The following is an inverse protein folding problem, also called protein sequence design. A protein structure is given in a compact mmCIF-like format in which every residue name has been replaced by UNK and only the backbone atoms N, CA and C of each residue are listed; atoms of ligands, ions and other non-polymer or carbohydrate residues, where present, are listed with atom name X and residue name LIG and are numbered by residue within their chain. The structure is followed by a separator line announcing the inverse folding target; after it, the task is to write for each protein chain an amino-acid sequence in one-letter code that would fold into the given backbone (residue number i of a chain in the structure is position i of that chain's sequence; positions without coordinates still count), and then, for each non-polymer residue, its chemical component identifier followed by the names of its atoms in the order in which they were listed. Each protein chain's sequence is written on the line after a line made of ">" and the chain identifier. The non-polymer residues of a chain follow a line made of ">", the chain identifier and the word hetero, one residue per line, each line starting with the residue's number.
data_IF_695704894105
#
_entry.id   IF_695704894105
#
_cell.length_a   1.000
_cell.length_b   1.000
_cell.length_c   1.000
_cell.angle_alpha   90.00
_cell.angle_beta   90.00
_cell.angle_gamma   90.00
#
_symmetry.space_group_name_H-M   'P 1'
#
loop_
_entity.id
_entity.type
_entity.pdbx_description
1 polymer ?
#
# COMPACT_ATOMS: atom_id res chain seq x y z
N UNK A 1 3.31 -78.17 0.59
CA UNK A 1 4.14 -76.51 0.49
C UNK A 1 3.80 -76.28 -1.16
N UNK A 2 4.12 -74.64 -1.05
CA UNK A 2 3.66 -73.69 -0.48
C UNK A 2 3.67 -72.77 -1.47
N UNK A 3 2.41 -72.19 -1.09
CA UNK A 3 1.33 -71.47 -1.75
C UNK A 3 1.75 -70.02 -1.87
N UNK A 4 2.32 -69.60 -3.29
CA UNK A 4 2.73 -68.40 -3.57
C UNK A 4 1.64 -67.10 -3.43
N UNK A 5 1.61 -66.48 -2.65
CA UNK A 5 0.97 -65.37 -2.75
C UNK A 5 1.79 -64.21 -3.12
N UNK A 6 1.68 -63.66 -3.94
CA UNK A 6 2.09 -62.20 -4.49
C UNK A 6 1.69 -61.54 -3.95
N UNK A 7 2.11 -60.73 -3.02
CA UNK A 7 1.66 -59.67 -2.55
C UNK A 7 2.16 -58.23 -3.23
N UNK A 8 0.95 -57.58 -4.31
CA UNK A 8 1.71 -56.55 -4.99
C UNK A 8 1.56 -55.28 -4.01
N UNK A 9 2.70 -54.97 -3.77
CA UNK A 9 3.26 -53.63 -2.94
C UNK A 9 2.42 -52.29 -3.66
N UNK A 10 1.61 -52.18 -3.94
CA UNK A 10 1.18 -50.27 -3.87
C UNK A 10 1.66 -49.49 -3.25
N UNK A 11 2.71 -49.03 -3.45
CA UNK A 11 3.46 -47.82 -2.94
C UNK A 11 2.25 -46.34 -2.87
N UNK A 12 1.65 -46.59 -2.35
CA UNK A 12 0.52 -45.22 -2.06
C UNK A 12 1.89 -43.96 -1.33
N UNK A 13 1.63 -43.61 -2.86
CA UNK A 13 2.49 -42.04 -2.49
C UNK A 13 1.47 -41.10 -1.79
N UNK A 14 1.39 -41.03 -0.95
CA UNK A 14 0.91 -40.06 0.16
C UNK A 14 1.29 -38.58 -0.02
N UNK A 15 0.66 -38.10 -1.15
CA UNK A 15 0.56 -37.09 -2.29
C UNK A 15 0.37 -36.00 -0.30
N UNK A 16 1.77 -34.96 0.41
CA UNK A 16 1.11 -34.59 1.52
C UNK A 16 0.71 -33.15 0.52
N UNK A 17 -0.19 -32.49 0.72
CA UNK A 17 -0.62 -31.42 0.83
C UNK A 17 0.01 -31.05 1.26
N UNK A 18 1.02 -29.38 1.26
CA UNK A 18 1.80 -28.78 2.29
C UNK A 18 0.38 -28.22 2.90
N UNK A 19 -0.31 -28.09 3.80
CA UNK A 19 -1.31 -27.01 4.41
C UNK A 19 -0.19 -25.99 4.60
N UNK A 20 -0.26 -24.52 4.57
CA UNK A 20 0.15 -23.54 4.69
C UNK A 20 0.52 -23.10 6.31
N UNK A 21 1.71 -24.03 6.27
CA UNK A 21 1.98 -23.41 7.66
C UNK A 21 1.71 -21.93 8.50
N UNK A 22 0.31 -22.19 9.00
CA UNK A 22 -0.25 -20.95 9.83
C UNK A 22 1.11 -20.45 10.30
N UNK A 23 1.29 -19.41 10.31
CA UNK A 23 2.53 -18.89 11.37
C UNK A 23 2.09 -18.83 12.40
N UNK A 24 3.26 -18.98 13.09
CA UNK A 24 4.10 -19.30 14.60
C UNK A 24 2.74 -18.80 15.44
N UNK A 25 1.87 -19.53 16.11
CA UNK A 25 0.95 -18.60 16.67
C UNK A 25 1.64 -17.77 17.89
N UNK A 26 1.12 -16.51 17.70
CA UNK A 26 2.31 -15.61 18.67
C UNK A 26 1.03 -14.73 19.29
N UNK A 27 0.49 -14.33 20.62
CA UNK A 27 -0.40 -13.65 21.32
C UNK A 27 0.36 -12.69 21.12
N UNK A 28 1.53 -11.62 21.41
CA UNK A 28 1.62 -10.76 21.58
C UNK A 28 1.02 -10.45 19.97
N UNK A 29 1.80 -10.78 18.87
CA UNK A 29 1.14 -10.22 17.81
C UNK A 29 0.20 -10.57 17.40
N UNK A 30 -1.03 -11.43 17.60
CA UNK A 30 -2.46 -10.91 17.64
C UNK A 30 -2.77 -9.79 18.76
N UNK A 31 -2.26 -9.71 19.46
CA UNK A 31 -2.44 -8.29 20.30
C UNK A 31 -2.30 -6.94 19.82
N UNK A 32 -0.93 -7.06 18.81
CA UNK A 32 -0.80 -5.62 18.15
C UNK A 32 -1.58 -5.61 17.03
N UNK A 33 -1.83 -6.25 16.42
CA UNK A 33 -3.02 -6.26 15.40
C UNK A 33 -4.28 -6.07 15.73
N UNK A 34 -5.01 -6.33 17.21
CA UNK A 34 -5.61 -6.16 17.91
C UNK A 34 -5.59 -4.58 18.01
N UNK A 35 -4.52 -4.38 19.04
CA UNK A 35 -4.48 -2.94 19.25
C UNK A 35 -4.39 -1.74 17.53
N UNK A 36 -3.69 -1.75 16.78
CA UNK A 36 -4.28 -1.42 15.08
C UNK A 36 -5.79 -1.17 14.63
N UNK A 37 -6.52 -2.39 14.97
CA UNK A 37 -7.58 -2.54 14.51
C UNK A 37 -8.71 -1.55 15.76
N UNK A 38 -8.05 -1.53 16.96
CA UNK A 38 -8.86 -0.85 17.61
C UNK A 38 -8.86 0.76 17.60
N UNK A 39 -7.18 0.74 17.03
CA UNK A 39 -6.62 2.63 16.67
C UNK A 39 -7.97 3.13 15.59
N UNK A 40 -7.65 2.43 14.37
CA UNK A 40 -8.93 2.73 12.88
C UNK A 40 -10.45 2.75 13.71
N UNK A 41 -10.81 1.88 14.39
CA UNK A 41 -12.22 2.03 14.63
C UNK A 41 -12.42 3.28 15.80
N UNK A 42 -11.45 3.50 16.16
CA UNK A 42 -11.62 4.91 17.38
C UNK A 42 -11.57 6.08 16.39
N UNK A 43 -10.54 6.11 15.45
CA UNK A 43 -10.55 7.27 14.74
C UNK A 43 -11.82 7.20 13.80
N UNK A 44 -12.20 6.36 13.11
CA UNK A 44 -13.31 6.54 12.46
C UNK A 44 -14.56 6.70 12.69
N UNK A 45 -14.72 6.30 14.03
CA UNK A 45 -15.73 6.59 15.30
C UNK A 45 -15.26 8.75 15.57
N UNK A 46 -14.89 8.39 15.58
CA UNK A 46 -14.63 10.04 16.07
C UNK A 46 -15.09 11.05 14.69
N UNK A 47 -14.73 10.36 13.14
CA UNK A 47 -14.96 11.09 12.13
C UNK A 47 -16.57 11.05 11.99
N UNK A 48 -17.12 9.82 12.41
CA UNK A 48 -18.77 9.62 12.30
C UNK A 48 -19.45 10.70 13.31
N UNK A 49 -18.79 10.52 14.20
CA UNK A 49 -19.51 11.88 15.51
C UNK A 49 -19.44 12.88 14.48
N UNK A 50 -18.23 13.19 14.24
CA UNK A 50 -17.91 14.86 13.42
C UNK A 50 -19.59 14.73 12.87
N UNK A 51 -19.43 14.44 11.62
CA UNK A 51 -20.80 14.40 10.21
C UNK A 51 -22.18 14.38 11.11
N UNK A 52 -22.17 13.72 12.35
CA UNK A 52 -23.80 13.10 12.65
C UNK A 52 -24.10 14.75 13.05
N UNK A 53 -25.33 14.70 12.56
CA UNK A 53 -26.24 15.55 12.62
C UNK A 53 -27.22 15.46 14.65
N UNK A 54 -27.27 16.62 15.18
CA UNK A 54 -27.46 18.04 14.61
C UNK A 54 -26.61 19.30 14.70
N UNK A 55 -25.56 18.74 14.96
CA UNK A 55 -24.53 20.01 15.26
C UNK A 55 -23.04 19.24 15.51
N UNK A 56 -22.72 18.09 14.85
CA UNK A 56 -21.19 17.42 14.98
C UNK A 56 -20.53 17.65 15.53
N UNK A 57 -19.20 17.63 15.73
CA UNK A 57 -18.28 18.11 17.17
C UNK A 57 -17.91 19.34 16.63
N UNK A 58 -17.11 19.93 17.59
CA UNK A 58 -16.93 21.53 17.26
C UNK A 58 -14.96 20.86 16.50
N UNK A 59 -14.34 21.75 16.12
CA UNK A 59 -13.14 21.36 15.65
C UNK A 59 -12.15 20.73 16.55
N UNK A 60 -12.11 21.85 17.80
CA UNK A 60 -11.75 21.38 19.34
C UNK A 60 -11.94 19.84 20.08
N UNK A 61 -13.04 19.70 19.97
CA UNK A 61 -13.86 18.53 20.39
C UNK A 61 -13.26 16.97 19.16
N UNK A 62 -13.76 17.48 17.86
CA UNK A 62 -12.53 16.51 17.09
C UNK A 62 -11.45 16.21 17.29
N UNK A 63 -10.40 17.66 17.52
CA UNK A 63 -9.11 17.23 17.44
C UNK A 63 -8.75 16.32 18.71
N UNK A 64 -9.51 16.91 19.84
CA UNK A 64 -9.53 15.99 21.56
C UNK A 64 -9.99 14.70 21.14
N UNK A 65 -10.68 14.09 19.79
CA UNK A 65 -11.44 12.79 20.25
C UNK A 65 -10.23 11.72 19.45
N UNK A 66 -9.41 12.78 18.38
CA UNK A 66 -8.26 11.90 17.30
C UNK A 66 -6.91 12.37 18.12
N UNK A 67 -7.13 12.54 19.28
CA UNK A 67 -5.62 12.79 20.06
C UNK A 67 -5.91 11.90 21.19
N UNK A 68 -7.05 11.46 21.77
CA UNK A 68 -7.62 10.39 22.47
C UNK A 68 -7.20 9.39 22.10
N UNK A 69 -7.31 8.77 21.03
CA UNK A 69 -7.32 7.81 20.10
C UNK A 69 -6.09 7.26 19.83
N UNK A 70 -5.29 8.38 19.31
CA UNK A 70 -3.50 8.64 19.40
C UNK A 70 -2.91 7.91 20.93
N UNK A 71 -3.17 8.77 22.07
CA UNK A 71 -2.94 8.36 22.99
C UNK A 71 -2.91 7.17 23.80
N UNK A 72 -4.15 6.45 23.33
CA UNK A 72 -4.03 5.03 23.81
C UNK A 72 -3.55 4.29 22.88
N UNK A 73 -3.19 4.06 21.65
CA UNK A 73 -2.38 3.60 21.02
C UNK A 73 -0.54 3.95 21.11
N UNK A 74 -0.60 5.16 21.38
CA UNK A 74 1.33 5.42 21.46
C UNK A 74 1.45 5.48 23.16
N UNK A 75 0.84 5.77 24.13
CA UNK A 75 0.99 6.17 25.31
C UNK A 75 0.58 7.47 25.71
N UNK A 76 1.07 8.41 24.50
CA UNK A 76 0.81 9.97 24.65
C UNK A 76 1.97 10.11 25.67
N UNK A 77 1.64 11.11 26.89
CA UNK A 77 2.96 11.64 27.80
C UNK A 77 3.78 10.58 28.11
N UNK A 78 3.35 9.27 28.56
CA UNK A 78 3.79 8.17 28.51
C UNK A 78 4.29 6.88 27.83
N UNK A 79 4.56 6.99 27.30
CA UNK A 79 4.99 5.48 26.27
C UNK A 79 4.54 4.22 26.56
N UNK A 80 4.93 3.84 27.63
CA UNK A 80 5.02 2.85 28.90
C UNK A 80 3.56 2.28 28.59
N UNK A 81 2.42 3.49 28.73
CA UNK A 81 0.97 3.18 28.44
C UNK A 81 0.69 2.67 27.07
N UNK A 82 1.29 3.02 26.12
CA UNK A 82 1.02 2.70 24.71
C UNK A 82 0.56 1.40 24.42
N UNK A 83 0.09 0.90 23.26
CA UNK A 83 -0.72 -0.59 23.48
C UNK A 83 0.16 -1.51 23.49
N UNK A 84 0.89 -1.27 22.32
CA UNK A 84 2.47 -2.13 22.09
C UNK A 84 3.12 -2.47 22.95
N UNK A 85 3.58 -1.04 24.02
CA UNK A 85 4.60 -1.54 24.84
C UNK A 85 4.05 -2.22 26.12
N UNK A 86 2.80 -1.81 26.43
CA UNK A 86 2.06 -2.81 27.19
C UNK A 86 2.04 -4.17 26.98
N UNK A 87 1.94 -4.79 25.53
CA UNK A 87 1.70 -5.60 25.25
C UNK A 87 3.53 -6.82 25.14
N UNK A 88 4.34 -5.85 25.04
CA UNK A 88 5.95 -6.29 25.15
C UNK A 88 6.39 -6.37 26.76
N UNK A 89 6.01 -5.24 27.64
CA UNK A 89 5.78 -6.33 28.88
C UNK A 89 4.73 -7.21 29.72
N UNK A 90 3.60 -7.48 28.70
CA UNK A 90 3.18 -8.76 29.31
C UNK A 90 3.79 -9.63 28.47
N UNK A 91 4.52 -9.68 27.22
CA UNK A 91 4.97 -10.90 26.83
C UNK A 91 6.73 -10.81 26.88
N UNK A 92 7.34 -10.64 27.68
CA UNK A 92 9.04 -10.02 27.61
C UNK A 92 9.77 -11.33 26.58
N UNK A 93 10.23 -10.81 25.39
CA UNK A 93 10.90 -11.67 24.58
C UNK A 93 9.43 -12.16 23.51
N UNK A 94 8.43 -12.22 23.77
CA UNK A 94 7.40 -12.96 22.85
C UNK A 94 6.80 -12.27 21.49
N UNK A 95 7.44 -11.13 21.58
CA UNK A 95 6.90 -10.47 20.05
C UNK A 95 7.97 -9.83 19.29
N UNK A 96 7.33 -10.99 18.14
CA UNK A 96 8.49 -11.07 16.50
C UNK A 96 9.27 -9.89 16.50
N UNK A 97 8.34 -8.55 16.91
CA UNK A 97 8.93 -7.27 16.20
C UNK A 97 8.51 -6.12 16.90
N UNK A 98 10.16 -5.51 17.42
CA UNK A 98 9.85 -4.09 18.58
C UNK A 98 9.89 -2.90 18.37
N UNK A 99 9.75 -1.72 19.01
CA UNK A 99 9.45 -0.06 17.95
C UNK A 99 8.94 -0.08 16.82
N UNK A 100 7.74 -0.86 16.87
CA UNK A 100 6.67 -0.83 15.38
C UNK A 100 5.94 0.42 16.06
N UNK A 101 6.04 0.83 16.80
CA UNK A 101 4.52 1.82 16.99
C UNK A 101 4.10 2.79 16.14
N UNK A 102 5.56 3.85 16.23
CA UNK A 102 5.24 5.11 15.12
C UNK A 102 5.26 4.77 13.94
N UNK A 103 5.63 3.76 13.34
CA UNK A 103 5.75 3.02 11.57
C UNK A 103 4.42 2.74 11.35
N UNK A 104 3.24 1.77 11.89
CA UNK A 104 2.25 1.50 12.33
C UNK A 104 0.98 2.34 12.53
N UNK A 105 1.62 3.42 13.34
CA UNK A 105 0.88 4.76 13.74
C UNK A 105 0.40 5.45 12.09
N UNK A 106 1.67 5.61 11.87
CA UNK A 106 1.62 6.42 10.42
C UNK A 106 0.84 5.53 9.24
N UNK A 107 1.03 4.41 9.23
CA UNK A 107 -0.14 3.81 8.26
C UNK A 107 -1.50 3.47 8.78
N UNK A 108 -1.86 3.28 9.68
CA UNK A 108 -3.19 3.49 10.40
C UNK A 108 -3.92 4.92 10.02
N UNK A 109 -3.23 5.98 10.58
CA UNK A 109 -3.39 7.31 10.10
C UNK A 109 -3.74 7.64 8.79
N UNK A 110 -2.70 7.18 7.50
CA UNK A 110 -3.11 7.42 6.46
C UNK A 110 -4.07 6.27 5.92
N UNK A 111 -4.23 5.37 6.39
CA UNK A 111 -5.52 4.70 6.08
C UNK A 111 -6.95 5.20 6.31
N UNK A 112 -6.97 5.53 7.80
CA UNK A 112 -8.16 6.37 7.62
C UNK A 112 -8.47 7.63 7.36
N UNK A 113 -7.50 8.09 7.09
CA UNK A 113 -7.58 9.30 5.88
C UNK A 113 -8.08 9.28 4.87
N UNK A 114 -7.22 8.27 4.16
CA UNK A 114 -8.09 7.70 2.76
C UNK A 114 -9.69 7.19 2.85
N UNK A 115 -10.07 6.59 4.13
CA UNK A 115 -11.28 6.31 4.04
C UNK A 115 -12.13 6.97 4.02
N UNK A 116 -11.74 8.17 4.70
CA UNK A 116 -12.92 9.12 5.29
C UNK A 116 -12.97 10.21 3.80
N UNK A 117 -11.66 10.56 3.17
CA UNK A 117 -11.46 10.61 1.73
C UNK A 117 -12.20 10.45 0.95
N UNK A 118 -12.30 9.01 0.88
CA UNK A 118 -13.09 8.00 -0.30
C UNK A 118 -14.85 8.14 0.62
N UNK A 119 -15.40 8.63 1.42
CA UNK A 119 -16.46 8.38 1.74
C UNK A 119 -16.94 10.22 1.76
N UNK A 120 -16.14 11.27 2.29
CA UNK A 120 -16.86 12.53 2.11
C UNK A 120 -15.66 13.30 1.48
N UNK A 121 -15.47 13.28 0.30
CA UNK A 121 -14.85 14.29 -0.91
C UNK A 121 -15.04 15.75 -1.10
N UNK A 122 -16.33 16.02 -0.22
CA UNK A 122 -16.43 17.05 -0.18
C UNK A 122 -15.80 18.20 0.67
N UNK A 123 -15.25 17.83 1.93
CA UNK A 123 -14.84 19.04 2.69
C UNK A 123 -13.48 19.46 2.51
N UNK A 124 -12.64 19.60 1.41
CA UNK A 124 -11.64 20.59 0.95
C UNK A 124 -10.30 20.14 2.30
N UNK A 125 -10.45 19.33 2.98
CA UNK A 125 -9.47 19.49 4.13
C UNK A 125 -9.19 17.90 4.06
N UNK A 126 -9.24 16.98 3.11
CA UNK A 126 -8.51 15.73 2.65
C UNK A 126 -7.34 16.57 2.06
N UNK A 127 -6.24 15.68 3.11
CA UNK A 127 -4.88 15.71 2.50
C UNK A 127 -5.09 15.66 1.15
N UNK A 128 -5.11 16.12 0.08
CA UNK A 128 -5.80 16.05 -1.12
C UNK A 128 -5.20 14.73 -1.73
N UNK A 129 -6.07 13.52 -1.85
CA UNK A 129 -6.26 12.55 -2.35
C UNK A 129 -4.67 12.85 -3.20
N UNK A 130 -3.97 11.86 -3.74
CA UNK A 130 -3.41 12.09 -5.12
C UNK A 130 -4.52 12.35 -5.99
N UNK A 131 -5.44 13.25 -6.24
CA UNK A 131 -5.58 13.63 -7.27
C UNK A 131 -4.70 12.50 -8.22
N UNK A 132 -5.24 11.98 -9.11
CA UNK A 132 -4.40 12.18 -10.37
C UNK A 132 -4.58 13.52 -10.54
N UNK A 133 -3.74 14.39 -10.16
CA UNK A 133 -2.86 15.37 -10.36
C UNK A 133 -1.64 14.45 -11.30
N UNK A 134 -2.26 14.78 -12.59
CA UNK A 134 -1.84 13.39 -13.63
C UNK A 134 -0.04 13.39 -13.06
N UNK A 135 -0.12 12.36 -12.15
CA UNK A 135 1.07 11.99 -11.83
C UNK A 135 2.39 12.24 -12.66
N UNK A 136 3.18 13.35 -12.46
CA UNK A 136 4.34 13.64 -12.51
C UNK A 136 4.67 12.04 -11.78
N UNK A 137 4.93 10.86 -12.33
CA UNK A 137 5.57 9.76 -11.97
C UNK A 137 6.92 9.74 -11.62
N UNK A 138 7.35 10.42 -10.74
CA UNK A 138 8.62 10.60 -10.25
C UNK A 138 8.54 8.81 -9.63
N UNK A 139 8.94 8.45 -10.59
CA UNK A 139 9.42 6.64 -9.81
C UNK A 139 10.11 6.83 -8.32
N UNK A 140 8.79 6.77 -7.66
CA UNK A 140 9.02 6.49 -6.44
C UNK A 140 8.83 4.77 -6.38
N UNK A 141 10.05 3.77 -6.46
CA UNK A 141 10.17 2.51 -6.54
C UNK A 141 9.10 1.95 -5.83
N UNK A 142 8.12 1.42 -6.06
CA UNK A 142 7.69 0.36 -5.59
C UNK A 142 8.33 -0.56 -4.91
N UNK A 143 8.40 -0.65 -3.59
CA UNK A 143 9.72 -2.06 -3.03
C UNK A 143 9.13 -3.30 -3.55
N UNK A 144 10.37 -3.44 -4.21
CA UNK A 144 10.03 -4.66 -4.63
C UNK A 144 10.74 -4.99 -6.21
N UNK A 145 10.49 -3.59 -7.11
CA UNK A 145 10.80 -4.10 -8.70
C UNK A 145 12.27 -3.03 -8.79
N UNK A 146 12.84 -3.19 -9.98
CA UNK A 146 14.21 -2.66 -10.60
C UNK A 146 13.63 -1.55 -11.54
N UNK A 147 13.95 -0.05 -11.71
CA UNK A 147 13.50 0.98 -12.73
C UNK A 147 14.47 0.83 -13.56
N UNK A 148 14.43 1.61 -14.55
CA UNK A 148 14.65 1.30 -16.37
C UNK A 148 16.46 1.50 -15.72
N UNK A 149 17.13 0.80 -16.32
CA UNK A 149 19.08 1.10 -16.34
C UNK A 149 19.17 -0.06 -15.29
N UNK A 150 18.48 -0.45 -14.21
CA UNK A 150 18.63 -1.57 -13.31
C UNK A 150 18.84 -2.40 -13.75
N UNK A 151 20.07 -3.53 -13.08
CA UNK A 151 20.21 -5.02 -13.49
C UNK A 151 19.18 -5.83 -13.65
N UNK A 152 18.87 -6.50 -14.28
CA UNK A 152 17.72 -8.13 -13.93
C UNK A 152 18.38 -8.95 -14.91
N UNK A 153 18.09 -9.79 -14.07
CA UNK A 153 17.75 -11.64 -14.57
C UNK A 153 16.61 -12.06 -15.42
N UNK A 154 15.56 -10.93 -14.71
CA UNK A 154 14.35 -11.70 -15.68
C UNK A 154 13.36 -10.50 -15.30
N UNK A 155 12.08 -10.70 -16.25
CA UNK A 155 11.15 -9.53 -16.56
C UNK A 155 10.38 -9.00 -14.98
N UNK A 156 10.06 -10.20 -14.47
CA UNK A 156 9.69 -9.75 -13.08
C UNK A 156 10.42 -8.95 -12.38
N UNK A 157 11.62 -8.60 -12.53
CA UNK A 157 12.42 -7.73 -11.76
C UNK A 157 12.11 -6.39 -11.73
N UNK A 158 11.79 -6.30 -13.13
CA UNK A 158 11.72 -5.51 -14.11
C UNK A 158 10.02 -4.55 -13.52
N UNK A 159 9.86 -3.27 -13.35
CA UNK A 159 8.98 -2.43 -12.51
C UNK A 159 8.39 -2.33 -14.32
N UNK A 160 8.61 -2.22 -15.57
CA UNK A 160 7.95 -2.52 -16.58
C UNK A 160 8.15 -3.90 -17.57
N UNK A 161 8.05 -4.98 -16.39
CA UNK A 161 7.85 -6.09 -16.81
C UNK A 161 8.85 -7.03 -18.09
N UNK A 162 9.75 -5.60 -18.51
CA UNK A 162 10.84 -5.94 -19.68
C UNK A 162 12.24 -5.77 -19.07
N UNK A 163 12.96 -7.05 -19.23
CA UNK A 163 14.68 -7.46 -18.89
C UNK A 163 14.76 -7.68 -20.09
N UNK A 164 16.36 -6.60 -20.89
CA UNK A 164 16.98 -7.07 -22.46
C UNK A 164 18.44 -6.09 -21.83
N UNK A 165 19.15 -6.95 -22.43
CA UNK A 165 19.92 -7.35 -22.18
C UNK A 165 21.00 -7.15 -20.38
N UNK A 166 20.20 -7.70 -19.92
CA UNK A 166 20.14 -7.74 -18.53
C UNK A 166 20.08 -6.14 -17.70
N UNK A 167 19.26 -5.38 -18.26
CA UNK A 167 18.68 -4.64 -17.86
C UNK A 167 17.07 -4.04 -17.81
N UNK A 168 16.60 -3.20 -17.14
CA UNK A 168 15.28 -3.40 -17.06
C UNK A 168 15.36 -1.63 -18.21
N UNK A 169 14.74 -1.81 -18.99
CA UNK A 169 14.04 -0.86 -20.09
C UNK A 169 12.56 -0.55 -20.07
N UNK A 170 12.31 0.59 -20.55
CA UNK A 170 11.47 1.26 -19.91
C UNK A 170 9.75 0.57 -21.46
N UNK A 171 9.01 0.67 -21.39
CA UNK A 171 7.60 0.13 -21.48
C UNK A 171 6.65 1.06 -21.78
N UNK A 172 5.89 0.91 -23.43
CA UNK A 172 4.60 2.23 -23.21
C UNK A 172 3.71 1.47 -23.12
N UNK A 173 3.40 0.25 -22.13
CA UNK A 173 2.02 -0.37 -21.94
C UNK A 173 1.90 -0.73 -20.76
N UNK A 174 3.30 -0.87 -19.66
CA UNK A 174 3.11 -1.11 -18.61
C UNK A 174 2.38 -0.72 -17.42
N UNK A 175 1.51 0.52 -17.99
CA UNK A 175 0.93 1.35 -16.51
C UNK A 175 1.91 2.14 -15.49
N UNK A 176 3.04 2.22 -16.13
CA UNK A 176 4.31 3.15 -15.66
C UNK A 176 4.80 4.46 -16.45
N UNK A 177 4.54 5.66 -16.14
CA UNK A 177 5.67 6.38 -16.52
C UNK A 177 7.05 6.14 -16.08
N UNK A 178 7.92 5.69 -17.11
CA UNK A 178 9.12 5.65 -17.26
C UNK A 178 9.73 6.18 -18.97
N UNK A 179 11.32 5.61 -19.05
CA UNK A 179 11.81 6.13 -20.44
C UNK A 179 11.47 7.77 -20.87
N UNK A 180 11.21 7.78 -22.05
CA UNK A 180 10.68 9.66 -22.21
C UNK A 180 9.36 9.71 -22.59
N UNK A 181 8.58 8.76 -21.76
CA UNK A 181 7.10 9.02 -21.77
C UNK A 181 6.86 10.35 -20.91
N UNK A 182 5.36 10.99 -21.65
CA UNK A 182 4.72 12.43 -21.36
C UNK A 182 4.05 12.52 -20.11
N UNK A 183 3.68 10.81 -19.88
CA UNK A 183 2.49 10.55 -19.36
C UNK A 183 2.40 9.03 -19.51
N UNK A 184 1.72 8.32 -18.54
CA UNK A 184 1.61 7.16 -18.10
C UNK A 184 1.37 6.21 -19.72
N UNK A 185 2.02 5.50 -20.30
CA UNK A 185 1.63 4.51 -21.32
C UNK A 185 1.79 5.81 -22.86
N UNK A 186 2.21 6.85 -22.30
CA UNK A 186 1.75 7.60 -23.55
C UNK A 186 2.85 8.72 -23.80
N UNK A 187 2.87 9.51 -25.06
CA UNK A 187 3.88 10.66 -25.60
C UNK A 187 5.19 10.90 -25.06
N UNK A 188 6.13 11.60 -25.83
CA UNK A 188 7.66 11.11 -26.16
C UNK A 188 8.26 9.59 -26.36
N UNK A 189 9.16 10.02 -26.91
CA UNK A 189 10.31 8.81 -27.47
C UNK A 189 9.20 8.30 -29.38
N UNK A 190 8.92 7.01 -29.00
CA UNK A 190 8.55 5.64 -29.66
C UNK A 190 7.34 5.56 -28.96
N UNK A 191 6.89 5.71 -27.98
CA UNK A 191 5.18 5.64 -27.51
C UNK A 191 4.22 6.31 -27.88
N UNK A 192 3.26 5.65 -28.21
CA UNK A 192 1.88 6.42 -29.12
C UNK A 192 1.55 7.91 -28.36
N UNK A 193 0.78 8.23 -29.10
CA UNK A 193 0.71 9.57 -28.33
C UNK A 193 -0.59 9.46 -28.02
N UNK A 194 -0.56 10.40 -26.81
CA UNK A 194 -1.57 10.93 -25.31
C UNK A 194 -2.88 11.47 -26.08
N UNK A 195 -3.80 11.11 -25.61
CA UNK A 195 -5.35 10.90 -25.71
C UNK A 195 -5.32 12.85 -24.84
N UNK A 196 -6.31 13.25 -25.29
CA UNK A 196 -6.89 14.37 -24.46
C UNK A 196 -7.25 14.47 -23.07
N UNK A 197 -6.29 15.70 -22.20
CA UNK A 197 -6.44 15.85 -20.66
C UNK A 197 -5.14 15.05 -20.50
N UNK A 198 -4.16 14.15 -20.95
CA UNK A 198 -3.19 13.83 -20.50
C UNK A 198 -2.11 14.90 -20.85
N UNK A 199 -0.91 14.58 -19.74
CA UNK A 199 0.32 15.29 -19.96
C UNK A 199 0.66 15.22 -20.83
N UNK A 200 1.82 16.32 -21.33
CA UNK A 200 2.15 16.86 -22.79
C UNK A 200 3.58 17.40 -22.54
N UNK A 201 4.78 17.26 -23.13
CA UNK A 201 6.00 18.70 -23.29
C UNK A 201 5.72 19.21 -24.48
N UNK A 202 4.85 18.81 -25.48
CA UNK A 202 5.21 19.22 -26.74
C UNK A 202 4.25 18.52 -27.51
N UNK A 203 3.34 19.74 -28.48
CA UNK A 203 2.22 19.22 -29.55
C UNK A 203 2.46 17.64 -29.98
N UNK A 204 3.54 17.23 -30.67
CA UNK A 204 4.27 15.41 -30.99
C UNK A 204 3.26 14.64 -29.77
N UNK A 205 3.03 14.72 -28.75
CA UNK A 205 2.82 14.17 -27.39
C UNK A 205 1.86 13.84 -27.77
N UNK A 206 0.94 14.56 -28.32
CA UNK A 206 -0.77 14.79 -28.30
C UNK A 206 -1.14 14.29 -29.52
N UNK A 207 -2.54 13.47 -29.62
CA UNK A 207 -2.74 13.13 -30.70
C UNK A 207 -3.60 14.28 -31.26
N UNK A 208 -3.93 15.22 -30.87
CA UNK A 208 -4.75 16.51 -31.53
C UNK A 208 -3.30 17.14 -32.19
N UNK A 209 -2.16 17.13 -31.67
CA UNK A 209 -1.15 17.85 -31.75
C UNK A 209 -0.67 19.36 -31.16
N UNK A 210 -2.14 19.43 -30.15
CA UNK A 210 -1.65 20.59 -28.96
C UNK A 210 -1.49 20.73 -27.88
N UNK A 211 -0.23 21.09 -27.24
CA UNK A 211 0.03 20.54 -26.20
C UNK A 211 -0.37 22.06 -25.04
N UNK A 212 -1.34 22.68 -24.38
CA UNK A 212 -1.64 23.54 -23.95
C UNK A 212 -1.42 23.76 -22.34
N UNK A 213 -1.20 24.55 -21.44
CA UNK A 213 -0.86 24.28 -20.05
C UNK A 213 -0.35 22.99 -19.67
N UNK A 214 0.30 22.39 -20.59
CA UNK A 214 1.23 20.91 -20.13
C UNK A 214 0.57 19.50 -20.08
N UNK A 215 -0.75 19.79 -21.35
CA UNK A 215 -1.92 19.01 -21.10
C UNK A 215 -2.31 19.15 -22.77
N UNK A 216 -2.68 17.52 -23.04
CA UNK A 216 -2.96 17.76 -24.81
C UNK A 216 -4.84 17.81 -24.82
N UNK A 217 -4.93 19.13 -25.81
CA UNK A 217 -6.36 19.51 -25.77
C UNK A 217 -6.82 19.20 -27.15
#
# INVERSE_FOLDING_TARGET
>A
MQRIALALAGVLIALTLATPSHATLNACSAGKKKCVAKKAAAMLKCHSKNEKPPAGLTPAAFAACIQKAKDKFDGGADPTKGCFLKLQAKFPGGCLTTGDTATLETKVDAFVDDVVCALDAGSGTCPATPTPTPQVPTATPTPGCGTVGQSCAGNFQCCSNVCMFGQCQPSCTDGIKDGTETDIDCGGGTCPTCATGKMCATGADCTSGICSGGQCN
#
